data_IF_887410369324
#
_entry.id   IF_887410369324
#
_cell.length_a   1.000
_cell.length_b   1.000
_cell.length_c   1.000
_cell.angle_alpha   90.00
_cell.angle_beta   90.00
_cell.angle_gamma   90.00
#
_symmetry.space_group_name_H-M   'P 1'
#
loop_
_entity.id
_entity.type
_entity.pdbx_description
1 polymer ?
#
# COMPACT_ATOMS: atom_id res chain seq x y z
N UNK A 1 15.47 3.10 15.67
CA UNK A 1 14.68 3.54 14.98
C UNK A 1 14.02 2.44 14.95
N UNK A 2 12.43 2.39 15.45
CA UNK A 2 11.47 1.76 16.12
C UNK A 2 11.05 1.17 14.26
N UNK A 3 11.16 -0.50 14.62
CA UNK A 3 10.01 -0.70 13.40
C UNK A 3 8.98 -0.64 13.18
N UNK A 4 8.86 -0.34 11.76
CA UNK A 4 7.35 -0.30 11.15
C UNK A 4 6.26 -1.88 11.68
N UNK A 5 6.99 -2.64 12.27
CA UNK A 5 6.15 -4.06 12.09
C UNK A 5 6.74 -4.92 13.45
N UNK A 6 6.04 -5.36 14.51
CA UNK A 6 5.93 -5.67 15.35
C UNK A 6 6.44 -7.55 14.94
N UNK A 7 7.23 -7.60 15.28
CA UNK A 7 8.18 -9.04 15.02
C UNK A 7 8.09 -9.90 15.67
N UNK A 8 8.01 -9.38 17.32
CA UNK A 8 7.03 -10.41 18.36
C UNK A 8 5.77 -11.34 17.76
N UNK A 9 5.19 -10.54 17.44
CA UNK A 9 3.61 -10.24 16.79
C UNK A 9 3.59 -11.69 15.67
N UNK A 10 4.29 -11.02 14.61
CA UNK A 10 4.85 -12.06 13.35
C UNK A 10 5.13 -13.14 13.79
N UNK A 11 6.03 -13.31 14.69
CA UNK A 11 6.64 -14.56 14.83
C UNK A 11 5.69 -15.89 15.42
N UNK A 12 3.91 -14.98 15.74
CA UNK A 12 3.07 -15.87 16.15
C UNK A 12 2.60 -17.09 14.86
N UNK A 13 2.63 -16.30 13.98
CA UNK A 13 2.13 -17.05 12.78
C UNK A 13 3.31 -16.78 11.66
N UNK A 14 4.51 -16.57 11.39
CA UNK A 14 5.48 -16.94 10.35
C UNK A 14 7.10 -16.60 11.23
N UNK A 15 7.70 -17.51 11.65
CA UNK A 15 9.17 -17.40 12.49
C UNK A 15 9.87 -16.00 11.89
N UNK A 16 9.99 -15.11 12.60
CA UNK A 16 11.20 -14.19 12.04
C UNK A 16 12.37 -14.26 12.69
N UNK A 17 13.23 -14.66 11.90
CA UNK A 17 15.13 -14.45 12.06
C UNK A 17 15.72 -13.30 11.77
N UNK A 18 15.73 -12.74 12.98
CA UNK A 18 16.44 -11.17 13.08
C UNK A 18 17.82 -11.65 12.58
N UNK A 19 18.74 -10.76 11.98
CA UNK A 19 19.91 -10.67 11.20
C UNK A 19 20.93 -10.70 12.41
N UNK A 20 20.26 -10.39 13.67
CA UNK A 20 21.49 -10.39 14.97
C UNK A 20 21.05 -11.29 15.76
N UNK A 21 20.34 -12.46 15.26
CA UNK A 21 19.38 -13.40 16.37
C UNK A 21 20.91 -15.02 16.32
N UNK A 22 20.73 -15.44 17.11
CA UNK A 22 21.99 -16.66 17.37
C UNK A 22 20.98 -17.39 16.27
N UNK A 23 19.74 -17.55 15.84
CA UNK A 23 19.05 -18.74 14.76
C UNK A 23 19.45 -18.05 13.83
N UNK A 24 19.78 -16.94 13.65
CA UNK A 24 20.41 -16.07 11.88
C UNK A 24 21.61 -16.72 11.90
N UNK A 25 22.67 -16.59 13.04
CA UNK A 25 24.37 -17.67 13.38
C UNK A 25 24.14 -18.80 12.86
N UNK A 26 22.80 -19.08 13.43
CA UNK A 26 23.20 -21.19 13.38
C UNK A 26 22.49 -20.93 11.49
N UNK A 27 21.78 -20.66 11.30
CA UNK A 27 21.04 -20.52 9.62
C UNK A 27 23.00 -20.32 8.61
N UNK A 28 23.15 -19.25 9.14
CA UNK A 28 24.00 -19.18 8.61
C UNK A 28 25.63 -20.24 8.49
N UNK A 29 26.08 -20.52 9.94
CA UNK A 29 26.88 -21.82 9.85
C UNK A 29 26.21 -22.95 9.31
N UNK A 30 24.94 -23.05 9.26
CA UNK A 30 24.22 -24.55 8.42
C UNK A 30 24.60 -24.39 7.32
N UNK A 31 24.47 -23.00 6.22
CA UNK A 31 24.42 -22.66 5.13
C UNK A 31 25.37 -22.60 4.64
N UNK A 32 26.66 -22.80 5.12
CA UNK A 32 28.17 -23.55 5.05
C UNK A 32 28.67 -24.73 4.08
N UNK A 33 27.42 -25.63 4.90
CA UNK A 33 27.28 -27.33 4.20
C UNK A 33 26.46 -27.50 3.40
N UNK A 34 25.66 -26.30 2.61
CA UNK A 34 25.18 -26.48 1.49
C UNK A 34 25.87 -26.31 -0.02
N UNK A 35 26.93 -26.60 0.27
CA UNK A 35 27.90 -26.83 -0.80
C UNK A 35 27.95 -25.19 -1.62
N UNK A 36 27.66 -25.66 -3.17
CA UNK A 36 27.36 -24.62 -3.95
C UNK A 36 26.21 -24.14 -4.24
N UNK A 37 25.38 -24.05 -3.20
CA UNK A 37 24.14 -23.68 -2.92
C UNK A 37 24.06 -22.86 -1.75
N UNK A 38 25.33 -21.76 -1.27
CA UNK A 38 25.75 -21.36 -0.49
C UNK A 38 24.42 -19.75 -0.05
N UNK A 39 24.50 -19.59 0.87
CA UNK A 39 23.45 -18.40 1.58
C UNK A 39 24.21 -17.09 1.35
N UNK A 40 23.63 -15.78 0.60
CA UNK A 40 24.51 -14.57 1.16
C UNK A 40 23.57 -13.72 1.51
N UNK A 41 23.80 -12.81 2.35
CA UNK A 41 23.28 -11.63 2.76
C UNK A 41 23.35 -10.52 2.06
N UNK A 42 22.33 -10.03 1.02
CA UNK A 42 22.32 -9.03 -0.10
C UNK A 42 21.89 -7.56 0.47
N UNK A 43 22.50 -7.04 2.08
CA UNK A 43 21.73 -5.73 2.01
C UNK A 43 23.09 -4.89 1.10
N UNK A 44 21.98 -3.52 0.33
CA UNK A 44 22.31 -2.64 0.03
C UNK A 44 22.87 -3.61 -2.02
N UNK A 45 22.89 -4.62 -1.96
CA UNK A 45 23.13 -4.80 -3.48
C UNK A 45 21.89 -4.93 -4.51
N UNK A 46 22.60 -4.00 -5.64
CA UNK A 46 20.99 -3.91 -6.82
C UNK A 46 20.47 -4.65 -6.88
N UNK A 47 19.35 -5.02 -7.20
CA UNK A 47 18.79 -5.89 -8.01
C UNK A 47 19.38 -5.99 -9.30
N UNK A 48 19.65 -5.02 -10.14
CA UNK A 48 20.96 -5.53 -11.18
C UNK A 48 22.15 -6.16 -11.06
N UNK A 49 22.73 -5.79 -9.70
CA UNK A 49 23.97 -6.99 -9.54
C UNK A 49 23.33 -8.25 -9.49
N UNK A 50 22.57 -8.34 -8.43
CA UNK A 50 22.05 -9.82 -8.08
C UNK A 50 21.56 -10.65 -9.19
N UNK A 51 21.74 -10.01 -10.15
CA UNK A 51 20.78 -10.84 -11.46
C UNK A 51 22.11 -10.74 -12.57
N UNK A 52 23.30 -10.28 -12.56
CA UNK A 52 24.29 -10.33 -13.55
C UNK A 52 25.51 -10.66 -12.89
N UNK A 53 25.43 -10.75 -11.47
CA UNK A 53 26.88 -11.26 -11.18
C UNK A 53 26.17 -13.18 -10.21
N UNK A 54 27.83 -13.64 -11.67
CA UNK A 54 27.64 -15.25 -10.84
C UNK A 54 28.02 -15.27 -9.67
N UNK A 55 28.52 -14.98 -8.74
CA UNK A 55 28.52 -14.99 -7.27
C UNK A 55 26.72 -14.97 -7.02
N UNK A 56 26.11 -15.03 -6.64
CA UNK A 56 24.29 -14.56 -6.52
C UNK A 56 23.24 -15.85 -7.09
N UNK A 57 24.54 -16.66 -8.55
CA UNK A 57 23.43 -16.95 -9.10
C UNK A 57 22.84 -18.51 -8.40
N UNK A 58 23.51 -19.22 -8.04
CA UNK A 58 23.36 -20.40 -6.90
C UNK A 58 23.35 -20.09 -5.87
N UNK A 59 22.98 -18.58 -4.94
CA UNK A 59 23.05 -18.76 -3.80
C UNK A 59 20.93 -18.58 -3.29
N UNK A 60 20.91 -19.04 -2.18
CA UNK A 60 19.75 -18.61 -1.52
C UNK A 60 19.81 -17.31 -1.38
N UNK A 61 19.44 -16.53 -1.62
CA UNK A 61 19.15 -14.59 -1.45
C UNK A 61 18.18 -14.39 -0.32
N UNK A 62 18.79 -14.19 0.65
CA UNK A 62 18.03 -13.64 2.17
C UNK A 62 17.70 -11.69 1.56
N UNK A 63 16.51 -11.57 0.92
CA UNK A 63 16.26 -10.64 0.54
C UNK A 63 15.93 -9.78 1.57
N UNK A 64 17.14 -9.17 2.72
CA UNK A 64 16.91 -8.21 3.46
C UNK A 64 16.21 -6.92 2.47
N UNK A 65 15.00 -6.65 3.32
CA UNK A 65 14.20 -5.45 2.78
C UNK A 65 15.00 -4.05 2.41
N UNK A 66 15.53 -3.76 1.13
CA UNK A 66 16.11 -2.80 1.19
C UNK A 66 15.70 -0.98 1.79
N UNK A 67 14.62 -1.33 2.59
CA UNK A 67 14.29 -0.44 3.60
C UNK A 67 13.76 -0.60 4.88
N UNK A 68 14.07 -0.71 5.82
CA UNK A 68 14.13 -1.03 7.53
C UNK A 68 12.67 0.01 7.95
N UNK A 69 12.19 0.37 6.71
CA UNK A 69 10.52 0.61 7.27
C UNK A 69 10.01 -0.11 6.19
N UNK A 70 10.18 -1.05 5.48
CA UNK A 70 9.43 -1.73 4.71
C UNK A 70 9.90 -3.38 4.55
N UNK A 71 9.27 -3.96 5.54
CA UNK A 71 8.79 -5.29 5.79
C UNK A 71 8.19 -5.87 4.18
N UNK A 72 8.47 -5.98 2.82
CA UNK A 72 7.62 -6.76 1.93
C UNK A 72 8.45 -7.62 1.55
N UNK A 73 7.70 -8.29 1.27
CA UNK A 73 7.83 -9.52 -0.11
C UNK A 73 6.89 -9.86 -0.72
N UNK A 74 6.16 -9.33 -1.42
CA UNK A 74 5.08 -9.92 -2.54
C UNK A 74 6.03 -10.68 -3.77
N UNK A 75 5.52 -11.46 -4.03
CA UNK A 75 6.06 -12.02 -5.14
C UNK A 75 4.94 -12.59 -6.05
N UNK A 76 4.94 -11.19 -7.07
CA UNK A 76 3.80 -11.21 -8.25
C UNK A 76 3.85 -11.54 -9.20
N UNK A 77 5.22 -12.65 -9.56
CA UNK A 77 5.43 -13.15 -10.98
C UNK A 77 5.26 -14.54 -10.79
N UNK A 78 4.59 -15.09 -11.97
CA UNK A 78 3.36 -16.20 -11.79
C UNK A 78 4.30 -17.36 -12.44
N UNK A 79 5.28 -16.98 -13.09
CA UNK A 79 6.13 -18.42 -13.62
C UNK A 79 7.38 -18.95 -12.93
N UNK A 80 7.69 -18.28 -12.07
CA UNK A 80 9.23 -18.86 -11.15
C UNK A 80 9.40 -18.47 -9.86
N UNK A 81 9.88 -20.21 -9.25
CA UNK A 81 10.07 -19.48 -7.81
C UNK A 81 9.97 -19.52 -6.33
N UNK A 82 9.58 -20.69 -5.97
CA UNK A 82 9.20 -20.93 -4.35
C UNK A 82 8.43 -19.12 -3.49
N UNK A 83 7.59 -18.78 -3.90
CA UNK A 83 7.25 -17.67 -3.73
C UNK A 83 5.81 -17.75 -2.39
N UNK A 84 6.08 -17.85 -1.49
CA UNK A 84 5.57 -17.53 0.30
C UNK A 84 4.77 -16.13 -0.33
N UNK A 85 4.00 -16.30 -0.24
CA UNK A 85 2.83 -14.55 0.07
C UNK A 85 2.48 -14.82 1.46
N UNK A 86 2.93 -13.51 2.52
CA UNK A 86 1.72 -13.54 3.69
C UNK A 86 0.71 -13.11 3.00
N UNK A 87 -0.87 -13.12 3.53
CA UNK A 87 -1.99 -12.35 2.99
C UNK A 87 -2.02 -11.24 3.21
N UNK A 88 -2.45 -10.36 2.09
CA UNK A 88 -2.58 -8.69 2.09
C UNK A 88 -2.93 -7.89 3.06
N UNK A 89 -3.87 -8.61 4.33
CA UNK A 89 -4.31 -8.40 5.16
C UNK A 89 -3.42 -8.66 6.26
N UNK A 90 -2.55 -9.76 6.48
CA UNK A 90 -1.47 -10.06 7.35
C UNK A 90 -0.23 -8.84 8.01
N UNK A 91 0.18 -8.31 6.67
CA UNK A 91 1.28 -7.47 6.95
C UNK A 91 0.75 -6.05 7.43
N UNK A 92 0.01 -5.57 7.25
CA UNK A 92 -1.17 -4.54 7.78
C UNK A 92 -1.48 -4.89 9.00
N UNK A 93 -2.01 -5.64 9.79
CA UNK A 93 -1.99 -6.19 11.06
C UNK A 93 -1.40 -6.81 11.84
N UNK A 94 0.50 -6.71 11.11
CA UNK A 94 1.45 -6.80 11.68
C UNK A 94 2.22 -5.25 12.38
N UNK A 95 1.91 -4.09 12.47
CA UNK A 95 1.93 -2.64 12.71
C UNK A 95 2.68 -3.26 14.01
N UNK A 96 3.98 -2.16 14.32
CA UNK A 96 4.21 -1.69 15.54
C UNK A 96 2.62 -1.78 16.49
N UNK A 97 3.23 -1.89 17.69
CA UNK A 97 1.91 -1.64 19.00
C UNK A 97 1.32 -0.44 18.79
N UNK A 98 2.60 0.47 19.08
CA UNK A 98 2.41 2.01 19.57
C UNK A 98 1.69 2.66 18.06
N UNK A 99 1.84 1.77 16.53
CA UNK A 99 0.92 2.31 15.71
C UNK A 99 -0.47 1.83 15.71
N UNK A 100 -0.93 0.91 16.14
CA UNK A 100 -1.95 -0.16 16.41
C UNK A 100 -2.59 0.82 17.58
N UNK A 101 -2.14 0.97 18.55
CA UNK A 101 -2.42 1.72 19.61
C UNK A 101 -3.65 3.20 19.01
N UNK A 102 -2.65 3.38 18.01
CA UNK A 102 -2.85 5.21 18.04
C UNK A 102 -4.18 4.92 16.47
N UNK A 103 -4.35 3.59 15.94
CA UNK A 103 -5.25 3.53 15.04
C UNK A 103 -6.52 3.11 15.78
N UNK A 104 -6.64 2.41 16.91
CA UNK A 104 -7.42 2.07 18.00
C UNK A 104 -8.43 3.49 18.39
N UNK A 105 -7.68 3.93 18.94
CA UNK A 105 -7.93 5.50 19.33
C UNK A 105 -8.82 6.26 18.51
N UNK A 106 -8.23 6.17 17.19
CA UNK A 106 -8.74 7.08 15.90
C UNK A 106 -9.99 6.26 15.76
N UNK A 107 -10.32 5.20 15.45
CA UNK A 107 -11.51 4.20 15.12
C UNK A 107 -12.32 4.08 16.23
N UNK A 108 -12.12 4.20 17.48
CA UNK A 108 -12.87 4.59 18.92
C UNK A 108 -13.70 6.16 18.49
N UNK A 109 -12.63 7.45 18.34
CA UNK A 109 -13.28 8.65 17.63
C UNK A 109 -14.08 8.53 16.36
N UNK A 110 -13.78 7.68 15.33
CA UNK A 110 -14.82 8.12 14.17
C UNK A 110 -15.93 7.37 13.96
N UNK A 111 -16.27 6.40 15.30
CA UNK A 111 -17.34 5.57 15.27
C UNK A 111 -17.68 4.30 14.27
N UNK A 112 -18.80 4.60 13.60
CA UNK A 112 -19.29 3.79 12.50
C UNK A 112 -18.93 4.54 11.42
N UNK A 113 -18.25 4.74 10.49
CA UNK A 113 -17.81 4.97 9.48
C UNK A 113 -17.31 3.94 8.39
N UNK A 114 -16.96 5.08 6.90
CA UNK A 114 -16.65 4.11 5.96
C UNK A 114 -15.31 4.61 5.35
N UNK A 115 -14.22 3.89 4.83
CA UNK A 115 -12.88 4.42 4.12
C UNK A 115 -12.79 4.27 3.02
N UNK A 116 -12.24 5.34 2.37
CA UNK A 116 -11.75 5.23 1.34
C UNK A 116 -9.81 5.83 0.95
N UNK A 117 -9.30 5.00 -0.03
CA UNK A 117 -7.97 5.14 -0.40
C UNK A 117 -8.36 5.46 -1.90
N UNK A 118 -7.56 7.11 -1.95
CA UNK A 118 -7.40 7.59 -3.19
C UNK A 118 -6.19 7.76 -3.54
N UNK A 119 -5.51 7.09 -4.45
CA UNK A 119 -4.37 7.66 -4.49
C UNK A 119 -4.21 8.05 -6.30
N UNK A 120 -3.60 9.42 -6.06
CA UNK A 120 -3.80 10.06 -7.05
C UNK A 120 -2.15 11.02 -7.61
N UNK A 121 -1.72 10.89 -6.51
CA UNK A 121 -0.44 12.54 -6.82
C UNK A 121 0.81 11.84 -7.50
N UNK A 122 1.50 10.88 -7.60
CA UNK A 122 2.48 9.86 -8.18
C UNK A 122 1.93 9.14 -9.68
N UNK A 123 0.68 8.99 -9.79
CA UNK A 123 0.25 8.05 -10.41
C UNK A 123 -0.79 9.03 -11.77
N UNK A 124 -1.07 10.30 -11.64
CA UNK A 124 -1.51 10.91 -12.86
C UNK A 124 -0.23 11.76 -13.36
N UNK A 125 0.10 10.63 -14.20
CA UNK A 125 1.66 10.99 -14.90
C UNK A 125 1.40 10.87 -16.74
N UNK A 126 1.52 12.22 -16.97
CA UNK A 126 0.87 12.27 -18.58
C UNK A 126 2.37 12.34 -19.39
N UNK A 127 2.42 12.17 -20.41
CA UNK A 127 3.88 12.27 -21.15
C UNK A 127 3.10 12.57 -22.89
N UNK A 128 4.01 13.37 -23.22
CA UNK A 128 3.55 13.60 -24.86
C UNK A 128 3.83 12.51 -25.60
N UNK A 129 3.15 12.54 -26.86
CA UNK A 129 3.62 11.33 -27.99
C UNK A 129 4.63 11.63 -28.71
N UNK A 130 5.00 11.41 -29.59
CA UNK A 130 5.66 12.24 -30.61
C UNK A 130 4.98 13.19 -31.72
N UNK A 131 3.27 12.90 -31.33
CA UNK A 131 2.24 14.25 -32.30
C UNK A 131 2.36 15.29 -31.20
N UNK A 132 2.63 15.00 -29.88
CA UNK A 132 2.62 15.79 -28.84
C UNK A 132 0.79 15.84 -27.95
N UNK A 133 0.27 14.29 -28.51
CA UNK A 133 -0.87 14.08 -27.67
C UNK A 133 -0.90 13.31 -26.31
N UNK A 134 -1.13 13.60 -25.45
CA UNK A 134 -0.96 13.47 -24.08
C UNK A 134 -1.70 11.92 -23.71
N UNK A 135 -0.26 11.49 -22.99
CA UNK A 135 -0.75 10.06 -22.34
C UNK A 135 -0.75 9.59 -21.22
N UNK A 136 -1.40 8.93 -20.79
CA UNK A 136 -0.84 8.58 -19.04
C UNK A 136 -0.97 6.65 -19.15
N UNK A 137 -0.64 6.22 -17.95
CA UNK A 137 -0.87 4.98 -17.79
C UNK A 137 -2.05 4.46 -16.70
N UNK A 138 -2.66 5.17 -16.57
CA UNK A 138 -3.65 5.51 -15.44
C UNK A 138 -5.06 6.06 -16.47
N UNK A 139 -5.43 5.40 -17.27
CA UNK A 139 -6.65 6.79 -18.44
C UNK A 139 -7.74 7.00 -18.14
N UNK A 140 -8.13 6.09 -17.00
CA UNK A 140 -9.52 6.63 -16.26
C UNK A 140 -9.27 7.48 -14.90
N UNK A 141 -8.22 7.01 -14.08
CA UNK A 141 -7.42 7.48 -12.83
C UNK A 141 -7.96 9.01 -12.69
N UNK A 142 -7.68 10.01 -13.16
CA UNK A 142 -8.19 11.71 -12.83
C UNK A 142 -9.60 11.58 -12.84
N UNK A 143 -10.28 11.60 -13.84
CA UNK A 143 -11.82 11.39 -14.37
C UNK A 143 -12.19 10.94 -12.56
N UNK A 144 -12.29 9.42 -12.17
CA UNK A 144 -12.69 8.73 -11.55
C UNK A 144 -12.28 8.98 -9.83
N UNK A 145 -11.25 9.54 -10.15
CA UNK A 145 -11.33 10.03 -8.55
C UNK A 145 -11.28 11.58 -8.02
N UNK A 146 -12.35 12.48 -9.44
CA UNK A 146 -12.87 13.73 -8.64
C UNK A 146 -14.11 13.27 -7.95
N UNK A 147 -14.16 14.56 -7.09
CA UNK A 147 -15.48 14.47 -6.34
C UNK A 147 -16.02 14.22 -6.88
N UNK A 148 -16.43 14.85 -8.20
CA UNK A 148 -18.11 14.62 -8.57
C UNK A 148 -18.02 13.00 -9.13
N UNK A 149 -17.50 12.18 -9.71
CA UNK A 149 -17.72 11.43 -10.13
C UNK A 149 -17.39 10.56 -8.94
N UNK A 150 -16.67 10.65 -7.79
CA UNK A 150 -16.79 10.22 -6.62
C UNK A 150 -18.00 9.88 -5.45
N UNK A 151 -18.74 10.78 -5.89
CA UNK A 151 -20.39 11.42 -5.52
C UNK A 151 -20.88 10.18 -6.00
N UNK A 152 -20.95 9.69 -7.11
CA UNK A 152 -21.44 8.66 -7.82
C UNK A 152 -21.33 7.46 -8.19
N UNK A 153 -19.98 7.47 -7.60
CA UNK A 153 -18.94 5.66 -7.40
C UNK A 153 -19.81 5.52 -6.15
N UNK A 154 -19.79 6.24 -5.20
CA UNK A 154 -19.24 5.93 -3.82
C UNK A 154 -21.10 5.58 -3.30
N UNK A 155 -21.71 6.13 -3.97
CA UNK A 155 -23.50 6.63 -3.77
C UNK A 155 -24.12 4.99 -3.40
N UNK A 156 -23.28 4.52 -4.55
CA UNK A 156 -23.52 2.51 -4.78
C UNK A 156 -23.52 1.98 -3.76
N UNK A 157 -22.77 2.29 -2.68
CA UNK A 157 -22.26 1.43 -1.87
C UNK A 157 -22.43 1.89 0.02
N UNK A 158 -22.09 3.47 -0.10
CA UNK A 158 -22.13 3.82 1.15
C UNK A 158 -23.35 5.26 1.21
N UNK A 159 -24.50 4.92 2.05
CA UNK A 159 -25.68 5.68 2.31
C UNK A 159 -24.75 7.00 2.65
N UNK A 160 -26.01 8.34 2.41
CA UNK A 160 -25.76 10.00 3.02
C UNK A 160 -25.67 9.93 4.10
N UNK A 161 -25.28 10.86 4.21
CA UNK A 161 -24.93 10.95 5.97
C UNK A 161 -23.59 10.64 6.87
N UNK A 162 -23.08 9.31 5.92
CA UNK A 162 -22.03 8.41 6.87
C UNK A 162 -21.10 9.21 7.14
N UNK A 163 -20.19 8.75 8.13
CA UNK A 163 -18.79 9.23 8.38
C UNK A 163 -17.89 8.83 6.48
N UNK A 164 -17.26 9.37 6.36
CA UNK A 164 -16.05 8.63 4.71
C UNK A 164 -14.68 9.55 5.36
N UNK A 165 -14.06 8.41 5.47
CA UNK A 165 -12.53 8.93 6.62
C UNK A 165 -11.50 8.24 5.27
N UNK A 166 -11.18 9.58 4.53
CA UNK A 166 -10.24 9.36 3.49
C UNK A 166 -8.62 9.99 3.67
N UNK A 167 -8.21 8.54 3.25
CA UNK A 167 -6.71 8.24 3.23
C UNK A 167 -6.06 8.70 1.68
N UNK A 168 -5.43 9.51 1.30
CA UNK A 168 -4.77 10.30 -0.25
C UNK A 168 -3.69 10.52 -0.17
N UNK A 169 -3.23 10.69 -1.13
CA UNK A 169 -1.47 11.54 -1.58
C UNK A 169 -2.34 12.56 -2.96
N UNK A 170 -3.21 13.07 -2.69
CA UNK A 170 -3.38 14.26 -3.50
C UNK A 170 -3.42 15.21 -2.39
N UNK A 171 -2.10 16.54 -3.18
CA UNK A 171 -1.52 17.49 -2.14
C UNK A 171 -2.70 18.71 -2.20
N UNK A 172 -3.47 18.80 -2.99
CA UNK A 172 -4.32 20.13 -3.30
C UNK A 172 -5.55 20.41 -2.28
N UNK A 173 -5.04 21.43 -1.28
CA UNK A 173 -6.11 21.48 -0.07
C UNK A 173 -7.77 21.35 -0.58
N UNK A 174 -8.25 20.78 0.10
CA UNK A 174 -9.79 20.82 -0.13
C UNK A 174 -10.36 20.56 -1.27
N UNK A 175 -9.42 19.12 -2.09
CA UNK A 175 -9.80 18.95 -3.17
C UNK A 175 -11.23 17.65 -2.64
N UNK A 176 -11.44 17.24 -1.46
CA UNK A 176 -12.29 16.20 -1.68
C UNK A 176 -13.71 17.24 -0.90
N UNK A 177 -13.46 18.16 -0.81
CA UNK A 177 -14.38 19.16 0.13
C UNK A 177 -15.66 19.00 -0.71
N UNK A 178 -15.94 19.07 -1.78
CA UNK A 178 -17.19 18.64 -2.42
C UNK A 178 -18.14 17.30 -2.15
N UNK A 179 -16.93 16.52 -1.58
CA UNK A 179 -17.91 15.45 -0.98
C UNK A 179 -18.76 15.78 0.07
N UNK A 180 -18.49 16.70 0.75
CA UNK A 180 -19.51 16.97 1.98
C UNK A 180 -20.83 17.36 2.00
N UNK A 181 -21.01 17.57 0.76
CA UNK A 181 -22.40 17.82 -0.02
C UNK A 181 -23.30 16.14 0.25
N UNK A 182 -22.68 15.28 0.30
CA UNK A 182 -22.96 14.12 0.95
C UNK A 182 -22.52 12.93 2.13
N UNK A 183 -21.69 13.29 2.76
CA UNK A 183 -20.98 12.60 3.55
C UNK A 183 -20.08 13.67 4.76
N UNK A 184 -19.88 13.13 5.64
CA UNK A 184 -19.33 13.71 6.77
C UNK A 184 -17.84 13.05 6.72
N UNK A 185 -16.63 14.08 6.56
CA UNK A 185 -15.21 13.66 6.11
C UNK A 185 -14.65 13.73 6.93
N UNK A 186 -14.02 12.97 7.23
CA UNK A 186 -12.91 12.28 8.26
C UNK A 186 -11.35 12.40 7.40
N UNK A 187 -10.33 12.94 8.14
CA UNK A 187 -8.96 12.91 7.94
C UNK A 187 -7.73 12.41 8.40
N UNK A 188 -6.62 11.78 8.43
CA UNK A 188 -5.92 12.12 9.18
C UNK A 188 -5.64 12.91 10.47
N UNK A 189 -5.04 13.93 9.58
CA UNK A 189 -5.14 15.56 10.06
C UNK A 189 -6.23 16.01 11.40
N UNK A 190 -7.31 15.18 10.93
CA UNK A 190 -8.09 15.72 12.28
C UNK A 190 -7.62 15.09 13.76
N UNK A 191 -6.90 14.03 13.48
CA UNK A 191 -6.03 13.87 14.72
C UNK A 191 -4.72 13.62 15.25
N UNK A 192 -4.12 14.59 14.29
CA UNK A 192 -3.14 15.15 14.76
C UNK A 192 -2.47 14.88 15.88
N UNK A 193 -3.44 15.44 16.91
CA UNK A 193 -3.22 15.49 18.53
C UNK A 193 -2.64 13.77 18.76
N UNK A 194 -3.14 12.96 18.53
CA UNK A 194 -2.67 11.36 18.36
C UNK A 194 -1.48 11.05 17.38
N UNK A 195 -1.32 11.63 16.40
CA UNK A 195 -0.41 11.40 15.22
C UNK A 195 0.79 11.82 15.31
N UNK A 196 0.75 13.45 15.41
CA UNK A 196 2.37 14.21 15.53
C UNK A 196 3.05 13.51 16.38
N UNK A 197 3.02 12.95 17.91
CA UNK A 197 3.50 12.71 18.67
C UNK A 197 4.77 11.14 18.11
N UNK A 198 3.79 10.46 17.31
CA UNK A 198 4.23 9.04 16.81
C UNK A 198 4.54 9.07 15.67
N UNK A 199 4.22 10.37 14.86
CA UNK A 199 4.52 9.28 13.25
C UNK A 199 5.84 10.24 12.93
N UNK A 200 7.05 9.83 12.59
CA UNK A 200 8.52 10.46 12.60
C UNK A 200 8.52 10.07 10.77
N UNK A 201 7.78 9.64 10.40
CA UNK A 201 7.53 9.25 8.36
C UNK A 201 6.64 8.74 7.86
N UNK A 202 6.53 8.84 6.36
CA UNK A 202 5.53 8.48 5.92
C UNK A 202 4.60 7.59 5.64
N UNK A 203 5.76 6.77 6.12
CA UNK A 203 5.55 4.90 6.02
C UNK A 203 4.87 4.75 7.11
N UNK A 204 5.50 5.25 8.44
CA UNK A 204 4.49 4.83 9.82
C UNK A 204 3.00 5.80 9.33
N UNK A 205 2.92 7.18 9.04
CA UNK A 205 1.56 7.95 8.68
C UNK A 205 0.61 6.17 7.64
N UNK A 206 1.49 6.23 6.35
CA UNK A 206 0.49 4.95 5.91
C UNK A 206 0.36 3.56 6.28
N UNK A 207 0.96 3.71 7.10
CA UNK A 207 0.41 1.96 8.05
C UNK A 207 -0.51 2.47 8.65
N UNK A 208 -0.57 3.58 9.43
CA UNK A 208 -1.62 3.86 10.49
C UNK A 208 -2.93 4.35 9.36
N UNK A 209 -3.10 5.01 8.29
CA UNK A 209 -4.19 5.06 7.38
C UNK A 209 -4.63 3.81 7.16
N UNK A 210 -3.85 2.96 6.56
CA UNK A 210 -4.57 1.90 6.47
C UNK A 210 -4.81 1.19 7.55
N UNK A 211 -4.78 0.56 8.95
CA UNK A 211 -5.09 0.49 10.09
C UNK A 211 -6.46 0.64 10.50
N UNK A 212 -6.81 2.23 10.12
CA UNK A 212 -7.65 2.89 10.09
C UNK A 212 -8.81 2.66 9.26
N UNK A 213 -8.45 2.41 7.54
CA UNK A 213 -8.76 2.11 6.70
C UNK A 213 -9.63 0.75 7.15
N UNK A 214 -8.84 -0.31 6.98
CA UNK A 214 -9.59 -1.57 7.64
C UNK A 214 -10.55 -2.05 8.85
N UNK A 215 -10.66 -0.28 9.99
CA UNK A 215 -11.67 -0.85 10.96
C UNK A 215 -12.92 -0.06 9.98
N UNK A 216 -12.71 0.43 8.84
CA UNK A 216 -14.40 1.25 7.98
C UNK A 216 -15.31 -0.01 7.94
N UNK A 217 -16.40 0.24 8.04
CA UNK A 217 -17.24 -0.72 7.22
C UNK A 217 -17.40 -1.54 5.93
N UNK A 218 -17.21 0.17 5.31
CA UNK A 218 -17.01 -0.43 3.50
C UNK A 218 -15.54 0.29 3.35
N UNK A 219 -14.80 -0.57 2.61
CA UNK A 219 -13.70 -0.11 2.12
C UNK A 219 -13.40 -0.08 0.65
N UNK A 220 -13.14 1.46 -0.23
CA UNK A 220 -13.24 1.67 -1.31
C UNK A 220 -11.88 2.27 -1.23
N UNK A 221 -11.11 1.17 -2.53
CA UNK A 221 -10.09 1.12 -3.39
C UNK A 221 -9.71 2.21 -4.09
N UNK A 222 -8.57 2.69 -4.40
CA UNK A 222 -8.32 3.89 -5.49
C UNK A 222 -8.54 2.54 -6.98
N UNK A 223 -7.65 1.49 -6.75
CA UNK A 223 -7.59 0.49 -7.92
C UNK A 223 -7.84 -0.69 -7.26
N UNK A 224 -8.45 -1.66 -8.18
CA UNK A 224 -8.73 -3.57 -8.10
C UNK A 224 -8.02 -3.90 -7.75
N UNK A 225 -7.64 -4.59 -6.89
CA UNK A 225 -6.90 -5.45 -6.21
C UNK A 225 -7.16 -7.03 -6.52
N UNK A 226 -8.14 -7.40 -5.97
CA UNK A 226 -9.04 -8.46 -6.07
C UNK A 226 -10.74 -8.69 -6.81
N UNK A 227 -11.07 -9.26 -6.78
CA UNK A 227 -12.20 -9.63 -7.88
C UNK A 227 -13.84 -9.24 -7.25
N UNK A 228 -13.64 -9.14 -5.85
CA UNK A 228 -14.43 -8.45 -5.20
C UNK A 228 -14.26 -7.53 -3.88
N UNK A 229 -13.35 -6.54 -4.78
CA UNK A 229 -12.75 -5.04 -3.95
C UNK A 229 -13.57 -4.13 -4.62
N UNK A 230 -14.03 -3.49 -3.73
CA UNK A 230 -14.64 -1.85 -4.33
C UNK A 230 -13.45 -1.09 -4.84
N UNK A 231 -13.90 0.02 -5.46
CA UNK A 231 -12.82 0.47 -6.59
C UNK A 231 -13.45 1.49 -7.35
N UNK A 232 -12.44 2.99 -7.03
CA UNK A 232 -12.94 4.10 -7.75
C UNK A 232 -12.81 3.47 -9.23
N UNK A 233 -11.56 3.32 -9.87
CA UNK A 233 -11.22 3.09 -11.14
C UNK A 233 -12.03 2.42 -11.61
N UNK A 234 -12.36 2.06 -12.88
CA UNK A 234 -12.82 0.87 -13.79
C UNK A 234 -11.40 0.50 -14.86
N UNK A 235 -9.94 1.32 -14.25
CA UNK A 235 -9.00 0.51 -15.02
C UNK A 235 -8.59 -0.75 -15.05
N UNK A 236 -8.16 -1.84 -15.60
CA UNK A 236 -8.62 -3.10 -15.73
C UNK A 236 -7.34 -3.96 -14.78
N UNK A 237 -6.27 -3.17 -14.49
CA UNK A 237 -4.94 -3.21 -13.93
C UNK A 237 -4.31 -1.87 -13.42
N UNK A 238 -3.62 -1.77 -12.32
CA UNK A 238 -3.03 -0.99 -11.65
C UNK A 238 -1.90 0.09 -12.35
N UNK A 239 -1.61 -0.64 -13.71
CA UNK A 239 -0.57 -0.46 -14.68
C UNK A 239 -0.93 -1.03 -15.70
N UNK A 240 -1.39 -0.42 -16.98
CA UNK A 240 -2.19 -1.08 -18.26
C UNK A 240 -0.57 -1.81 -19.00
N UNK A 241 1.05 -1.18 -18.25
CA UNK A 241 2.15 -1.23 -19.07
C UNK A 241 1.99 -0.52 -20.55
N UNK A 242 0.96 0.35 -20.98
CA UNK A 242 0.72 1.02 -22.29
C UNK A 242 0.13 2.17 -21.60
N UNK A 243 1.04 3.08 -22.79
CA UNK A 243 0.48 4.54 -22.54
C UNK A 243 -0.51 5.23 -23.56
N UNK A 244 -2.18 5.42 -23.01
CA UNK A 244 -3.16 5.53 -23.26
C UNK A 244 -3.73 6.78 -23.52
N UNK A 245 -4.94 7.07 -23.93
CA UNK A 245 -5.20 8.64 -24.25
C UNK A 245 -6.28 8.84 -22.82
N UNK A 246 -5.96 9.64 -21.98
CA UNK A 246 -6.71 10.10 -21.00
C UNK A 246 -8.29 10.26 -21.12
N UNK A 247 -9.26 9.45 -20.31
CA UNK A 247 -10.50 9.73 -20.53
C UNK A 247 -10.75 11.10 -19.50
N UNK A 248 -11.68 11.82 -19.73
CA UNK A 248 -12.51 13.06 -19.10
C UNK A 248 -13.79 12.89 -19.16
N UNK A 249 -14.39 11.91 -20.15
CA UNK A 249 -15.68 12.04 -20.72
C UNK A 249 -16.31 11.24 -19.73
N UNK A 250 -17.66 12.10 -19.09
CA UNK A 250 -18.59 10.66 -18.64
C UNK A 250 -19.56 9.73 -19.59
N UNK A 251 -19.67 8.66 -19.43
CA UNK A 251 -20.40 7.50 -20.31
C UNK A 251 -21.78 7.54 -19.85
N UNK A 252 -21.94 8.20 -18.26
CA UNK A 252 -23.21 7.93 -17.96
C UNK A 252 -23.37 9.39 -16.62
N UNK A 253 -24.08 10.01 -16.86
CA UNK A 253 -25.00 11.24 -15.84
C UNK A 253 -25.56 10.19 -15.00
N UNK A 254 -24.66 10.49 -13.90
CA UNK A 254 -25.21 10.53 -12.27
C UNK A 254 -26.16 12.33 -12.14
#
# INVERSE_FOLDING_TARGET
MDSLYDTELMSDTVPVILDNSKEWYRVLSTSMKLGARGVAHVEGVSRFELKENSRYSDLLLINRTASPLSWFMECKDRNNRSAIMLPYSFLPSMAAGKLRDAAEKIKALLGDYDAIHVRRGDKIKTRKDRFGVARSLHPHLDRDTRPEFMLCRIAKWVPPGRTLFIASNERTPGFFSPLSARYRLAYSSNYSHILDPLIENNYQLFMIERLIMMGGKTFIRTFKEDETDLSLTDDPKKNTKLWQIPVYNVDETC
#
